data_IF_001278672953
#
_entry.id   IF_001278672953
#
_cell.length_a   1.000
_cell.length_b   1.000
_cell.length_c   1.000
_cell.angle_alpha   90.00
_cell.angle_beta   90.00
_cell.angle_gamma   90.00
#
_symmetry.space_group_name_H-M   'P 1'
#
loop_
_entity.id
_entity.type
_entity.pdbx_description
1 polymer ?
#
# COMPACT_ATOMS: atom_id res chain seq x y z
N UNK A 1 39.15 -28.27 -33.93
CA UNK A 1 38.45 -27.59 -32.56
C UNK A 1 40.08 -27.00 -31.98
N UNK A 2 40.14 -25.54 -32.34
CA UNK A 2 41.39 -25.43 -31.61
C UNK A 2 41.50 -24.97 -30.57
N UNK A 3 42.43 -25.33 -29.74
CA UNK A 3 42.76 -24.70 -28.48
C UNK A 3 41.68 -23.16 -27.91
N UNK A 4 42.30 -22.21 -28.85
CA UNK A 4 42.21 -20.90 -29.27
C UNK A 4 40.64 -20.49 -29.04
N UNK A 5 39.53 -21.61 -30.09
CA UNK A 5 38.57 -21.43 -30.26
C UNK A 5 37.69 -21.47 -28.90
N UNK A 6 38.31 -23.10 -28.20
CA UNK A 6 37.74 -23.20 -27.22
C UNK A 6 37.30 -22.17 -25.52
N UNK A 7 38.52 -21.32 -25.86
CA UNK A 7 38.73 -20.23 -25.15
C UNK A 7 38.11 -19.23 -25.02
N UNK A 8 38.11 -18.54 -26.57
CA UNK A 8 37.43 -17.43 -26.99
C UNK A 8 36.04 -17.68 -26.19
N UNK A 9 35.66 -18.82 -26.97
CA UNK A 9 33.77 -18.94 -26.37
C UNK A 9 33.77 -19.38 -25.13
N UNK A 10 34.59 -19.52 -24.30
CA UNK A 10 34.54 -19.91 -22.72
C UNK A 10 34.18 -18.53 -22.32
N UNK A 11 35.20 -17.28 -22.81
CA UNK A 11 35.20 -16.24 -22.50
C UNK A 11 33.35 -15.25 -22.81
N UNK A 12 33.21 -15.62 -23.80
CA UNK A 12 32.35 -15.15 -24.08
C UNK A 12 30.69 -15.56 -23.52
N UNK A 13 30.85 -16.72 -23.28
CA UNK A 13 29.77 -17.97 -22.63
C UNK A 13 29.87 -16.92 -21.01
N UNK A 14 30.65 -16.72 -20.54
CA UNK A 14 31.07 -16.22 -19.32
C UNK A 14 30.37 -14.50 -18.97
N UNK A 15 31.06 -13.53 -20.17
CA UNK A 15 30.66 -12.30 -20.31
C UNK A 15 29.07 -12.62 -20.32
N UNK A 16 28.57 -13.09 -21.45
CA UNK A 16 27.22 -13.43 -21.58
C UNK A 16 26.45 -14.00 -20.60
N UNK A 17 27.02 -14.98 -19.62
CA UNK A 17 26.43 -15.00 -18.31
C UNK A 17 26.07 -13.96 -17.58
N UNK A 18 27.53 -13.00 -17.15
CA UNK A 18 27.35 -12.18 -16.38
C UNK A 18 26.37 -10.56 -16.96
N UNK A 19 26.58 -10.79 -18.07
CA UNK A 19 25.54 -9.49 -18.80
C UNK A 19 23.98 -9.70 -18.85
N UNK A 20 23.85 -11.83 -18.80
CA UNK A 20 22.43 -11.69 -18.85
C UNK A 20 22.02 -11.45 -17.36
N UNK A 21 22.71 -12.06 -16.10
CA UNK A 21 22.39 -12.02 -15.51
C UNK A 21 21.93 -10.56 -15.00
N UNK A 22 23.15 -9.59 -14.89
CA UNK A 22 22.81 -8.72 -14.55
C UNK A 22 21.22 -7.57 -15.75
N UNK A 23 21.28 -7.80 -17.23
CA UNK A 23 20.42 -7.58 -17.70
C UNK A 23 18.80 -8.34 -17.12
N UNK A 24 18.92 -9.65 -16.56
CA UNK A 24 17.45 -10.33 -16.11
C UNK A 24 17.11 -9.67 -15.07
N UNK A 25 17.93 -9.19 -14.48
CA UNK A 25 17.45 -8.30 -12.78
C UNK A 25 17.05 -6.95 -13.13
N UNK A 26 17.49 -6.33 -14.48
CA UNK A 26 17.00 -4.98 -14.81
C UNK A 26 15.24 -5.42 -15.84
N UNK A 27 15.58 -6.29 -16.12
CA UNK A 27 14.53 -6.44 -17.21
C UNK A 27 13.12 -6.95 -16.82
N UNK A 28 13.15 -7.49 -15.38
CA UNK A 28 12.32 -8.29 -14.95
C UNK A 28 11.54 -7.54 -13.83
N UNK A 29 12.32 -6.18 -13.72
CA UNK A 29 12.36 -4.47 -13.30
C UNK A 29 11.03 -3.92 -13.75
N UNK A 30 10.02 -4.18 -13.02
CA UNK A 30 8.57 -3.64 -13.63
C UNK A 30 8.76 -2.05 -14.13
N UNK A 31 9.24 -1.36 -15.44
CA UNK A 31 9.59 -0.11 -15.25
C UNK A 31 8.58 0.06 -16.30
N UNK A 32 7.62 1.34 -15.67
CA UNK A 32 6.40 2.28 -16.00
C UNK A 32 7.25 3.36 -17.12
N UNK A 33 6.94 3.45 -17.99
CA UNK A 33 7.50 3.99 -19.38
C UNK A 33 6.74 6.09 -18.56
N UNK A 34 7.57 6.16 -17.89
CA UNK A 34 8.20 8.07 -17.40
C UNK A 34 9.66 7.87 -16.89
N UNK A 35 10.91 8.68 -17.41
CA UNK A 35 11.83 9.26 -16.91
C UNK A 35 11.82 9.91 -15.64
N UNK A 36 11.62 9.12 -14.46
CA UNK A 36 12.04 10.11 -12.95
C UNK A 36 11.98 8.82 -12.08
N UNK A 37 12.97 9.02 -11.63
CA UNK A 37 13.11 7.81 -10.69
C UNK A 37 12.75 8.62 -9.36
N UNK A 38 11.85 7.82 -8.34
CA UNK A 38 11.59 7.73 -7.45
C UNK A 38 11.53 7.06 -6.94
N UNK A 39 12.48 6.09 -6.28
CA UNK A 39 12.56 4.61 -5.25
C UNK A 39 11.84 5.36 -4.44
N UNK A 40 10.26 5.18 -3.97
CA UNK A 40 9.37 4.69 -2.80
C UNK A 40 8.83 3.16 -3.21
N UNK A 41 9.97 2.46 -2.64
CA UNK A 41 9.14 0.73 -3.20
C UNK A 41 8.02 0.28 -2.42
N UNK A 42 7.39 1.35 -1.96
CA UNK A 42 6.63 0.85 -0.45
C UNK A 42 5.27 1.51 -0.01
N UNK A 43 4.55 2.11 -1.31
CA UNK A 43 2.79 1.99 -1.18
C UNK A 43 2.32 0.14 -0.79
N UNK A 44 2.46 -0.14 0.03
CA UNK A 44 1.86 -1.68 0.94
C UNK A 44 1.26 -2.06 -0.59
N UNK A 45 0.69 -3.10 -1.01
CA UNK A 45 -0.52 -3.58 -1.71
C UNK A 45 -1.56 -4.27 -0.77
N UNK A 46 -2.45 -3.36 -0.14
CA UNK A 46 -3.53 -4.19 0.67
C UNK A 46 -3.99 -5.05 -0.30
N UNK A 47 -4.47 -6.20 0.49
CA UNK A 47 -5.79 -7.26 -0.49
C UNK A 47 -6.95 -6.41 -0.14
N UNK A 48 -8.00 -6.64 -1.38
CA UNK A 48 -8.87 -6.85 -1.29
C UNK A 48 -9.97 -7.34 0.29
N UNK A 49 -10.23 -6.88 1.15
CA UNK A 49 -10.82 -7.42 2.38
C UNK A 49 -11.58 -7.13 2.71
N UNK A 50 -12.75 -8.07 2.68
CA UNK A 50 -14.52 -8.02 3.09
C UNK A 50 -14.57 -8.44 4.45
N UNK A 51 -15.14 -7.36 4.82
CA UNK A 51 -15.08 -7.15 6.67
C UNK A 51 -16.47 -8.44 6.63
N UNK A 52 -16.31 -9.23 7.52
CA UNK A 52 -17.56 -10.63 7.63
C UNK A 52 -17.98 -9.91 8.58
N UNK A 53 -18.43 -8.92 9.69
CA UNK A 53 -18.88 -8.85 10.43
C UNK A 53 -19.35 -6.98 10.38
N UNK A 54 -20.05 -6.59 9.62
CA UNK A 54 -20.77 -5.08 9.49
C UNK A 54 -21.86 -4.78 10.57
N UNK A 55 -22.13 -5.39 11.63
CA UNK A 55 -22.88 -5.21 12.51
C UNK A 55 -22.36 -4.22 13.43
N UNK A 56 -22.86 -2.56 13.34
CA UNK A 56 -22.87 -1.72 14.38
C UNK A 56 -22.40 -1.98 15.51
N UNK A 57 -23.58 -2.83 16.24
CA UNK A 57 -23.75 -3.52 17.60
C UNK A 57 -22.44 -3.95 18.69
N UNK A 58 -21.68 -4.70 17.41
CA UNK A 58 -20.41 -5.33 18.06
C UNK A 58 -19.37 -4.51 17.60
N UNK A 59 -19.25 -3.12 17.60
CA UNK A 59 -18.24 -2.66 17.85
C UNK A 59 -18.20 -1.47 18.62
N UNK A 60 -17.91 -1.13 19.83
CA UNK A 60 -17.95 0.03 21.60
C UNK A 60 -16.98 0.97 21.13
N UNK A 61 -16.13 0.92 20.28
CA UNK A 61 -15.48 2.30 19.70
C UNK A 61 -15.56 2.48 18.09
N UNK A 62 -15.73 3.55 17.85
CA UNK A 62 -15.56 4.47 16.70
C UNK A 62 -14.46 5.55 16.68
N UNK A 63 -13.85 6.05 15.82
CA UNK A 63 -13.36 6.57 15.51
C UNK A 63 -13.04 7.33 13.98
N UNK A 64 -13.31 8.87 13.65
CA UNK A 64 -13.93 8.56 12.79
C UNK A 64 -12.46 10.27 12.55
N UNK A 65 -11.59 10.31 11.03
CA UNK A 65 -10.08 10.36 10.44
C UNK A 65 -10.48 11.47 9.31
N UNK A 66 -10.38 12.12 8.84
CA UNK A 66 -9.94 12.97 7.67
C UNK A 66 -8.90 12.51 7.02
N UNK A 67 -8.80 12.27 5.65
CA UNK A 67 -7.86 11.44 4.50
C UNK A 67 -7.56 11.80 3.59
N UNK A 68 -6.42 12.74 3.27
CA UNK A 68 -5.93 13.63 2.15
C UNK A 68 -5.67 12.47 1.53
N UNK A 69 -5.58 13.11 -0.18
CA UNK A 69 -5.28 12.46 -1.47
C UNK A 69 -5.87 11.95 -1.95
N UNK A 70 -7.29 11.17 -1.79
CA UNK A 70 -8.25 10.64 -2.21
C UNK A 70 -9.00 11.52 -2.84
N UNK A 71 -8.87 10.99 -4.36
CA UNK A 71 -9.40 12.10 -5.52
C UNK A 71 -10.51 10.74 -6.65
N UNK A 72 -10.58 9.38 -6.17
CA UNK A 72 -11.10 8.82 -6.97
C UNK A 72 -12.10 7.84 -5.94
N UNK A 73 -12.82 7.32 -6.27
CA UNK A 73 -13.58 6.08 -5.65
C UNK A 73 -12.70 4.58 -5.72
N UNK A 74 -11.70 4.55 -6.33
CA UNK A 74 -10.64 3.76 -6.50
C UNK A 74 -9.49 3.94 -4.91
N UNK A 75 -9.40 5.55 -5.21
CA UNK A 75 -8.33 5.73 -3.88
C UNK A 75 -9.37 5.68 -2.54
N UNK A 76 -10.89 5.71 -2.64
CA UNK A 76 -11.47 5.33 -1.60
C UNK A 76 -11.30 4.04 -1.05
N UNK A 77 -11.42 3.38 -1.92
CA UNK A 77 -11.64 1.63 -1.74
C UNK A 77 -10.46 1.34 -0.95
N UNK A 78 -8.67 1.52 -1.33
CA UNK A 78 -7.42 1.65 -1.11
C UNK A 78 -7.32 1.50 0.13
N UNK A 79 -7.74 2.90 0.30
CA UNK A 79 -7.84 2.61 2.29
C UNK A 79 -8.93 2.23 2.84
N UNK A 80 -10.13 2.33 2.27
CA UNK A 80 -10.83 1.40 3.05
C UNK A 80 -10.27 -0.36 3.72
N UNK A 81 -9.59 -0.66 2.57
CA UNK A 81 -9.22 -2.05 2.45
C UNK A 81 -7.69 -2.12 3.23
N UNK A 82 -7.07 -0.94 3.35
CA UNK A 82 -5.79 -0.50 4.31
C UNK A 82 -6.19 -0.82 5.73
N UNK A 83 -7.54 0.18 6.24
CA UNK A 83 -7.47 0.02 7.46
C UNK A 83 -8.71 -1.36 7.70
N UNK A 84 -9.15 -2.37 6.87
CA UNK A 84 -9.66 -3.34 6.87
C UNK A 84 -8.55 -4.38 7.17
N UNK A 85 -7.61 -4.21 6.66
CA UNK A 85 -6.59 -5.43 6.88
C UNK A 85 -6.69 -5.86 8.15
N UNK A 86 -6.94 -4.59 9.33
CA UNK A 86 -6.81 -4.42 10.65
C UNK A 86 -7.77 -5.72 11.39
N UNK A 87 -7.30 -6.99 11.93
CA UNK A 87 -8.36 -7.51 12.39
C UNK A 87 -9.41 -6.92 13.35
N UNK A 88 -10.49 -6.99 13.59
CA UNK A 88 -11.62 -6.72 14.62
C UNK A 88 -11.63 -5.53 14.50
N UNK A 89 -11.60 -4.83 12.99
CA UNK A 89 -11.90 -3.45 12.44
C UNK A 89 -12.40 -3.41 11.52
N UNK A 90 -13.74 -2.35 11.19
CA UNK A 90 -14.90 -2.21 10.29
C UNK A 90 -14.93 -0.60 9.80
N UNK A 91 -13.81 -0.05 8.35
CA UNK A 91 -13.53 1.27 8.05
C UNK A 91 -14.52 1.31 7.20
N UNK A 92 -15.28 2.29 7.08
CA UNK A 92 -16.01 3.14 6.06
C UNK A 92 -15.45 4.43 5.38
N UNK A 93 -15.39 4.30 4.39
CA UNK A 93 -14.87 6.03 4.19
C UNK A 93 -16.05 6.59 2.94
N UNK A 94 -15.92 7.88 2.96
CA UNK A 94 -17.07 8.62 2.21
C UNK A 94 -16.24 9.74 1.65
N UNK A 95 -16.10 9.63 0.33
CA UNK A 95 -15.38 10.37 -0.60
C UNK A 95 -16.09 11.91 -0.74
N UNK A 96 -17.30 12.03 -0.36
CA UNK A 96 -18.25 13.36 -0.48
C UNK A 96 -17.27 14.52 0.49
N UNK A 97 -17.66 13.44 2.14
CA UNK A 97 -16.89 14.63 2.98
C UNK A 97 -15.87 14.23 3.53
N UNK A 98 -15.10 13.35 2.63
CA UNK A 98 -13.69 13.31 2.63
C UNK A 98 -12.87 12.76 4.41
N UNK A 99 -14.12 11.72 4.64
CA UNK A 99 -14.17 11.27 5.87
C UNK A 99 -14.25 9.26 5.73
N UNK A 100 -13.01 9.07 7.23
CA UNK A 100 -12.81 8.02 7.34
C UNK A 100 -13.77 7.05 8.84
N UNK A 101 -14.61 6.22 8.76
CA UNK A 101 -15.22 6.45 9.84
C UNK A 101 -14.85 4.62 10.40
N UNK A 102 -13.66 4.62 11.14
CA UNK A 102 -13.21 3.28 11.93
C UNK A 102 -14.04 3.15 12.64
N UNK A 103 -14.38 1.66 13.39
CA UNK A 103 -15.05 1.17 13.94
C UNK A 103 -14.29 -0.35 14.47
N UNK A 104 -13.91 -0.25 15.66
CA UNK A 104 -13.09 -1.72 15.89
C UNK A 104 -13.71 -1.79 17.33
N UNK A 105 -13.82 -3.39 17.45
CA UNK A 105 -14.21 -4.24 18.43
C UNK A 105 -13.11 -3.57 20.16
N UNK A 106 -11.88 -3.29 19.88
CA UNK A 106 -10.91 -3.54 20.66
C UNK A 106 -10.95 -2.02 20.68
N UNK A 107 -9.74 -1.66 21.80
CA UNK A 107 -9.37 -0.02 21.94
C UNK A 107 -8.28 0.61 20.98
N UNK A 108 -7.96 1.15 19.39
CA UNK A 108 -7.99 1.46 18.30
C UNK A 108 -6.94 2.36 18.88
N UNK A 109 -5.41 1.80 18.24
CA UNK A 109 -4.16 3.15 18.63
C UNK A 109 -4.10 4.08 16.97
N UNK A 110 -4.45 4.95 17.37
CA UNK A 110 -4.67 5.88 16.12
C UNK A 110 -3.22 6.20 15.58
N UNK A 111 -2.23 6.13 15.90
CA UNK A 111 -1.19 5.73 15.42
C UNK A 111 -0.61 4.52 14.24
N UNK A 112 -1.38 3.23 14.89
CA UNK A 112 -1.59 1.98 13.96
C UNK A 112 -2.21 2.26 13.09
N UNK A 113 -3.22 3.31 13.17
CA UNK A 113 -3.93 3.60 11.44
C UNK A 113 -3.39 4.34 10.75
N UNK A 114 -3.14 5.37 11.61
CA UNK A 114 -2.30 6.47 10.71
C UNK A 114 -0.72 5.98 9.92
N UNK A 115 0.07 5.21 10.58
CA UNK A 115 1.01 4.25 10.02
C UNK A 115 0.49 3.79 8.81
N UNK A 116 -0.45 2.93 8.78
CA UNK A 116 -1.06 1.86 7.87
C UNK A 116 -1.80 2.77 6.23
N UNK A 117 -2.74 4.13 6.54
CA UNK A 117 -2.61 5.44 5.76
C UNK A 117 -1.78 5.96 5.02
N UNK A 118 -0.53 5.96 5.55
CA UNK A 118 0.69 6.25 5.54
C UNK A 118 1.21 5.19 4.32
N UNK A 119 1.36 3.96 4.94
CA UNK A 119 2.09 2.99 4.01
C UNK A 119 0.60 2.77 2.81
N UNK A 120 -0.08 3.11 2.82
CA UNK A 120 -1.08 2.81 1.68
C UNK A 120 -0.71 4.40 0.46
N UNK A 121 -0.08 5.24 1.61
CA UNK A 121 0.51 6.29 0.64
C UNK A 121 -0.60 7.70 0.66
N UNK A 122 -1.32 7.70 1.80
CA UNK A 122 -2.09 8.27 1.87
C UNK A 122 -1.97 9.28 3.19
N UNK A 123 -2.68 10.35 3.66
CA UNK A 123 -2.01 11.30 4.84
C UNK A 123 -3.37 11.62 5.21
N UNK A 124 -3.77 11.18 7.13
CA UNK A 124 -4.73 11.74 7.88
C UNK A 124 -4.58 13.65 8.17
N UNK A 125 -5.56 14.10 7.67
CA UNK A 125 -5.30 15.52 8.25
C UNK A 125 -6.13 15.51 9.36
N UNK A 126 -5.46 15.49 10.51
CA UNK A 126 -6.06 15.73 12.14
C UNK A 126 -6.59 16.68 12.40
N UNK A 127 -8.16 16.86 12.61
CA UNK A 127 -9.21 17.29 12.78
C UNK A 127 -9.04 18.05 14.30
N UNK A 128 -9.05 19.12 15.01
CA UNK A 128 -9.17 18.59 16.41
C UNK A 128 -10.52 18.42 16.98
N UNK A 129 -10.84 17.59 17.69
CA UNK A 129 -11.59 16.76 18.38
C UNK A 129 -12.28 17.84 19.01
N UNK A 130 -13.21 18.46 18.60
CA UNK A 130 -14.27 19.36 19.31
C UNK A 130 -15.74 19.55 18.37
N UNK A 131 -17.05 18.95 18.80
CA UNK A 131 -18.36 18.85 18.45
C UNK A 131 -18.39 17.46 17.96
N UNK A 132 -18.67 16.84 19.01
CA UNK A 132 -20.21 15.65 18.84
C UNK A 132 -20.48 15.10 20.56
N UNK A 133 -20.32 16.44 21.40
CA UNK A 133 -21.04 16.27 22.95
C UNK A 133 -21.83 17.55 22.79
N UNK A 134 -22.84 18.03 22.43
CA UNK A 134 -23.80 18.23 23.71
C UNK A 134 -25.58 18.82 22.77
#
# INVERSE_FOLDING_TARGET
MNASTLVIVAVIVVLAFFAGRRMFAVYFGNKGCCGGGSTKPYAKKFANVTVEDTDESHYPYALELMIGGMTCCNCTRAVENAINSLPDVWATVDLESRKATVRSKQPLDQDAVESLVDAAGYYIIRLPKEAAEN
#
